data_IF_787747404487
#
_entry.id   IF_787747404487
#
_cell.length_a   1.000
_cell.length_b   1.000
_cell.length_c   1.000
_cell.angle_alpha   90.00
_cell.angle_beta   90.00
_cell.angle_gamma   90.00
#
_symmetry.space_group_name_H-M   'P 1'
#
loop_
_entity.id
_entity.type
_entity.pdbx_description
1 polymer ?
#
# COMPACT_ATOMS: atom_id res chain seq x y z
N UNK A 1 58.59 -30.31 -15.76
CA UNK A 1 57.14 -29.40 -16.12
C UNK A 1 56.24 -29.46 -14.68
N UNK A 2 56.66 -27.98 -14.16
CA UNK A 2 55.13 -27.78 -13.22
C UNK A 2 54.14 -27.17 -13.00
N UNK A 3 52.95 -27.93 -13.40
CA UNK A 3 51.55 -27.14 -13.76
C UNK A 3 51.25 -26.25 -12.32
N UNK A 4 51.67 -25.52 -12.89
CA UNK A 4 50.69 -23.90 -12.37
C UNK A 4 49.12 -24.58 -11.64
N UNK A 5 48.64 -24.52 -10.99
CA UNK A 5 47.33 -24.71 -10.03
C UNK A 5 46.89 -23.06 -10.28
N UNK A 6 46.35 -22.45 -11.45
CA UNK A 6 45.61 -21.22 -11.00
C UNK A 6 43.87 -21.78 -10.65
N UNK A 7 44.23 -21.07 -9.23
CA UNK A 7 43.04 -20.65 -8.28
C UNK A 7 42.82 -20.14 -8.90
N UNK A 8 41.19 -19.87 -9.42
CA UNK A 8 40.21 -18.75 -9.67
C UNK A 8 39.49 -18.87 -8.49
N UNK A 9 39.95 -17.01 -8.07
CA UNK A 9 39.72 -16.53 -6.84
C UNK A 9 38.37 -16.53 -7.50
N UNK A 10 37.02 -16.61 -7.26
CA UNK A 10 35.86 -16.61 -7.36
C UNK A 10 35.92 -14.92 -6.71
N UNK A 11 35.54 -13.69 -7.37
CA UNK A 11 35.28 -12.33 -7.21
C UNK A 11 33.50 -12.78 -6.40
N UNK A 12 33.78 -12.66 -5.27
CA UNK A 12 32.31 -12.51 -4.72
C UNK A 12 31.61 -11.54 -5.15
N UNK A 13 31.03 -11.56 -6.06
CA UNK A 13 29.96 -10.30 -6.39
C UNK A 13 29.26 -9.78 -5.88
N UNK A 14 29.22 -8.69 -5.43
CA UNK A 14 28.50 -7.62 -4.14
C UNK A 14 26.87 -7.86 -4.94
N UNK A 15 25.80 -8.04 -4.41
CA UNK A 15 24.88 -8.49 -4.55
C UNK A 15 24.14 -7.10 -5.76
N UNK A 16 24.22 -7.43 -6.92
CA UNK A 16 23.25 -6.13 -7.63
C UNK A 16 22.02 -6.52 -7.85
N UNK A 17 21.41 -5.46 -7.73
CA UNK A 17 19.98 -5.15 -7.07
C UNK A 17 19.18 -6.22 -8.37
N UNK A 18 18.59 -7.60 -7.90
CA UNK A 18 17.73 -7.77 -9.21
C UNK A 18 15.88 -7.85 -9.49
N UNK A 19 15.16 -7.14 -8.46
CA UNK A 19 14.25 -6.97 -8.20
C UNK A 19 13.82 -5.34 -7.44
N UNK A 20 12.74 -4.77 -8.16
CA UNK A 20 12.09 -3.94 -7.23
C UNK A 20 10.73 -4.52 -6.94
N UNK A 21 10.33 -4.32 -5.74
CA UNK A 21 8.68 -4.92 -5.14
C UNK A 21 8.38 -3.74 -4.80
N UNK A 22 7.13 -3.23 -5.14
CA UNK A 22 6.24 -2.22 -4.59
C UNK A 22 5.30 -2.65 -3.53
N UNK A 23 5.06 -2.02 -2.87
CA UNK A 23 3.65 -1.99 -1.82
C UNK A 23 2.42 -1.03 -3.13
N UNK A 24 1.36 -1.30 -2.46
CA UNK A 24 0.25 -0.87 -3.24
C UNK A 24 -0.03 0.77 -2.54
N UNK A 25 -0.42 0.09 -1.38
CA UNK A 25 -2.02 1.52 -0.70
C UNK A 25 -0.89 2.45 0.22
N UNK A 26 -0.63 3.41 -0.08
CA UNK A 26 0.40 4.07 0.25
C UNK A 26 1.68 4.25 -0.51
N UNK A 27 1.99 3.86 -1.16
CA UNK A 27 3.22 3.68 -2.22
C UNK A 27 3.14 4.15 -3.75
N UNK A 28 2.17 3.25 -4.33
CA UNK A 28 1.46 3.57 -5.77
C UNK A 28 0.59 4.60 -5.91
N UNK A 29 -0.45 4.79 -4.82
CA UNK A 29 -1.10 5.55 -4.68
C UNK A 29 -1.38 5.93 -3.21
N UNK A 30 -2.12 7.74 -3.15
CA UNK A 30 -2.54 8.01 -1.92
C UNK A 30 -4.18 7.32 -1.27
N UNK A 31 -4.11 6.59 -1.15
CA UNK A 31 -5.23 5.17 -0.98
C UNK A 31 -6.41 6.04 0.36
N UNK A 32 -5.70 6.64 1.14
CA UNK A 32 -6.36 7.01 2.19
C UNK A 32 -7.42 7.89 2.01
N UNK A 33 -6.83 8.93 1.39
CA UNK A 33 -7.62 10.19 0.89
C UNK A 33 -8.56 9.83 0.27
N UNK A 34 -8.43 9.06 -0.48
CA UNK A 34 -9.71 8.20 -1.81
C UNK A 34 -10.88 7.52 -0.84
N UNK A 35 -9.79 6.98 0.00
CA UNK A 35 -11.57 6.55 0.80
C UNK A 35 -11.80 7.26 1.59
N UNK A 36 -11.20 8.32 2.33
CA UNK A 36 -12.28 9.76 3.28
C UNK A 36 -13.04 10.16 2.01
N UNK A 37 -12.56 10.72 1.23
CA UNK A 37 -13.47 11.14 -0.19
C UNK A 37 -14.84 10.45 -0.24
N UNK A 38 -14.67 8.73 -0.29
CA UNK A 38 -15.87 7.92 -1.05
C UNK A 38 -16.94 7.70 0.36
N UNK A 39 -16.25 8.08 1.55
CA UNK A 39 -16.43 7.98 2.87
C UNK A 39 -17.46 9.57 2.89
N UNK A 40 -17.22 10.49 2.90
CA UNK A 40 -17.70 11.72 3.09
C UNK A 40 -19.04 12.20 1.58
N UNK A 41 -18.48 11.35 0.46
CA UNK A 41 -19.24 11.25 -0.81
C UNK A 41 -21.04 10.13 0.01
N UNK A 42 -20.55 9.20 0.65
CA UNK A 42 -21.57 7.97 1.51
C UNK A 42 -22.74 8.55 1.71
N UNK A 43 -21.72 9.44 3.04
CA UNK A 43 -22.60 9.93 4.09
C UNK A 43 -23.73 11.18 3.28
N UNK A 44 -22.80 12.16 2.03
CA UNK A 44 -23.39 13.00 1.44
C UNK A 44 -24.85 12.63 0.90
N UNK A 45 -24.75 11.29 0.14
CA UNK A 45 -25.66 10.62 -0.48
C UNK A 45 -27.12 10.14 0.48
N UNK A 46 -26.41 9.94 1.83
CA UNK A 46 -27.55 8.92 2.42
C UNK A 46 -27.54 10.04 3.34
N UNK A 47 -27.42 11.66 3.30
CA UNK A 47 -27.79 12.51 4.18
C UNK A 47 -27.55 11.94 5.72
N UNK A 48 -26.45 11.09 6.08
CA UNK A 48 -26.23 10.62 7.39
C UNK A 48 -25.69 11.32 8.52
N UNK A 49 -26.80 12.04 8.86
CA UNK A 49 -26.55 13.15 10.16
C UNK A 49 -26.40 12.84 11.59
N UNK A 50 -25.77 12.50 12.29
CA UNK A 50 -25.61 12.38 13.73
C UNK A 50 -26.56 13.56 14.50
N UNK A 51 -27.24 13.15 15.67
CA UNK A 51 -27.83 14.37 16.56
C UNK A 51 -27.00 15.43 16.47
N UNK A 52 -26.16 15.50 16.73
CA UNK A 52 -25.42 16.80 17.05
C UNK A 52 -24.56 17.51 15.62
N UNK A 53 -25.24 17.49 14.73
CA UNK A 53 -25.05 18.06 13.72
C UNK A 53 -26.80 18.18 12.61
N UNK A 54 -26.64 19.11 11.90
CA UNK A 54 -27.70 19.60 10.91
C UNK A 54 -27.36 19.35 9.49
N UNK A 55 -26.05 19.48 9.50
CA UNK A 55 -24.78 19.12 8.07
C UNK A 55 -24.78 17.50 7.80
N UNK A 56 -24.67 16.79 6.72
CA UNK A 56 -24.41 15.62 6.25
C UNK A 56 -23.08 15.11 7.25
N UNK A 57 -22.59 14.30 7.79
CA UNK A 57 -21.48 13.49 8.60
C UNK A 57 -20.44 13.58 7.25
N UNK A 58 -19.00 14.56 8.01
CA UNK A 58 -17.87 14.76 6.90
C UNK A 58 -16.89 14.51 7.85
N UNK A 59 -15.97 13.61 7.64
CA UNK A 59 -14.62 13.19 8.30
C UNK A 59 -13.19 14.37 7.70
N UNK A 60 -12.83 14.76 8.50
CA UNK A 60 -11.81 15.84 7.68
C UNK A 60 -10.56 14.80 7.98
N UNK A 61 -9.25 15.85 6.99
CA UNK A 61 -8.17 14.72 6.97
C UNK A 61 -7.82 14.87 8.31
N UNK A 62 -7.76 15.76 8.94
CA UNK A 62 -6.91 15.70 10.56
C UNK A 62 -7.96 14.41 11.18
N UNK A 63 -9.34 14.78 11.12
CA UNK A 63 -9.65 13.18 11.90
C UNK A 63 -9.52 12.09 11.36
N UNK A 64 -9.56 12.00 9.66
CA UNK A 64 -9.48 10.53 9.53
C UNK A 64 -7.95 10.20 9.44
N UNK A 65 -7.47 10.52 9.66
CA UNK A 65 -5.71 10.64 9.89
C UNK A 65 -5.89 9.53 10.78
N UNK A 66 -6.18 10.37 12.27
CA UNK A 66 -6.15 8.98 13.08
C UNK A 66 -7.00 8.06 13.11
N UNK A 67 -8.54 8.46 12.70
CA UNK A 67 -9.03 6.98 12.88
C UNK A 67 -8.71 5.54 12.24
N UNK A 68 -7.87 6.18 10.51
CA UNK A 68 -7.32 4.68 10.40
C UNK A 68 -6.43 4.09 10.77
N UNK A 69 -5.36 4.85 11.42
CA UNK A 69 -4.35 4.31 12.45
C UNK A 69 -5.05 3.65 13.60
N UNK A 70 -6.48 4.10 14.05
CA UNK A 70 -6.75 3.47 14.97
C UNK A 70 -7.74 2.45 15.08
N UNK A 71 -8.63 2.05 14.26
CA UNK A 71 -9.82 1.17 13.64
C UNK A 71 -9.49 0.91 12.55
N UNK A 72 -9.08 -0.58 12.15
CA UNK A 72 -8.94 -1.57 11.10
C UNK A 72 -10.73 -1.54 10.11
N UNK A 73 -10.64 -1.43 9.46
CA UNK A 73 -11.51 -1.67 8.39
C UNK A 73 -12.82 -0.88 8.11
N UNK A 74 -13.58 -0.94 7.25
CA UNK A 74 -14.41 0.37 7.23
C UNK A 74 -15.76 0.25 7.95
N UNK A 75 -16.28 -0.76 7.81
CA UNK A 75 -17.72 -1.21 9.05
C UNK A 75 -17.30 -0.59 10.49
N UNK A 76 -16.07 -1.42 10.83
CA UNK A 76 -15.80 -0.81 12.36
C UNK A 76 -15.60 0.14 12.54
N UNK A 77 -15.15 1.11 11.98
CA UNK A 77 -14.94 2.51 11.62
C UNK A 77 -16.43 3.67 12.12
N UNK A 78 -17.22 2.84 11.30
CA UNK A 78 -18.78 3.45 11.26
C UNK A 78 -19.13 3.29 12.77
N UNK A 79 -19.33 1.88 12.76
CA UNK A 79 -19.66 1.41 13.86
C UNK A 79 -18.95 2.23 15.45
N UNK A 80 -17.89 2.46 15.51
CA UNK A 80 -17.30 3.02 16.77
C UNK A 80 -17.54 4.07 16.29
N UNK A 81 -17.74 5.22 15.19
CA UNK A 81 -17.80 6.58 15.33
C UNK A 81 -19.64 6.75 15.86
N UNK A 82 -20.78 5.88 15.25
CA UNK A 82 -21.49 5.84 15.69
C UNK A 82 -22.32 5.65 17.16
N UNK A 83 -21.14 5.05 17.48
CA UNK A 83 -21.41 4.79 18.92
C UNK A 83 -21.24 5.82 20.19
N UNK A 84 -19.90 6.36 19.58
CA UNK A 84 -18.96 7.76 19.98
C UNK A 84 -19.90 9.10 20.31
N UNK A 85 -20.41 9.21 18.54
CA UNK A 85 -21.69 10.36 18.46
C UNK A 85 -22.82 10.18 18.54
N UNK A 86 -23.16 9.08 18.46
CA UNK A 86 -24.73 8.74 18.75
C UNK A 86 -25.56 8.26 16.80
N UNK A 87 -26.06 7.26 17.03
CA UNK A 87 -26.53 7.19 15.47
C UNK A 87 -27.68 7.60 14.93
N UNK A 88 -26.62 7.82 13.93
CA UNK A 88 -27.57 9.01 12.68
C UNK A 88 -28.69 8.98 11.99
N UNK A 89 -29.32 9.68 11.86
CA UNK A 89 -30.83 9.84 10.66
C UNK A 89 -30.16 9.61 9.45
N UNK A 90 -30.58 9.06 8.54
CA UNK A 90 -30.46 8.70 7.03
C UNK A 90 -31.73 8.94 5.92
N UNK A 91 -31.65 9.49 4.54
CA UNK A 91 -32.62 8.60 4.31
C UNK A 91 -33.24 7.66 3.74
N UNK A 92 -32.29 6.56 4.10
CA UNK A 92 -32.57 5.08 4.45
C UNK A 92 -33.44 4.90 5.86
N UNK A 93 -33.28 5.99 7.32
CA UNK A 93 -33.95 5.40 8.42
C UNK A 93 -34.21 7.63 9.00
N UNK A 94 -35.58 7.34 8.66
CA UNK A 94 -36.02 8.98 9.08
C UNK A 94 -35.84 9.19 10.34
N UNK A 95 -35.61 7.84 11.30
CA UNK A 95 -35.05 8.02 13.34
C UNK A 95 -34.16 7.24 12.92
N UNK A 96 -33.62 7.55 14.45
CA UNK A 96 -32.09 7.01 14.61
C UNK A 96 -32.06 5.46 14.69
N UNK A 97 -31.62 4.46 14.32
CA UNK A 97 -31.65 2.87 14.51
C UNK A 97 -31.51 2.80 15.87
N UNK A 98 -32.37 2.04 16.37
CA UNK A 98 -32.24 1.61 18.16
C UNK A 98 -32.17 0.41 18.51
N UNK A 99 -32.13 -0.36 17.04
CA UNK A 99 -31.84 -2.16 17.24
C UNK A 99 -30.69 -2.60 16.54
N UNK A 100 -29.95 -3.24 16.35
CA UNK A 100 -29.01 -3.92 16.50
C UNK A 100 -28.97 -4.23 14.61
N UNK A 101 -30.36 -4.67 14.10
CA UNK A 101 -30.42 -5.20 12.71
C UNK A 101 -30.42 -4.33 12.08
N UNK A 102 -31.05 -2.89 12.25
CA UNK A 102 -31.36 -1.67 11.51
C UNK A 102 -29.88 -1.05 11.42
N UNK A 103 -28.76 -0.67 12.35
CA UNK A 103 -27.88 -0.82 12.92
C UNK A 103 -26.86 -1.36 11.86
N UNK A 104 -26.70 -2.01 11.48
CA UNK A 104 -26.13 -3.23 10.60
C UNK A 104 -26.72 -2.94 9.70
N UNK A 105 -27.81 -3.06 9.16
CA UNK A 105 -27.89 -2.64 7.84
C UNK A 105 -27.83 -1.40 7.12
N UNK A 106 -28.11 0.01 7.90
CA UNK A 106 -27.20 0.92 7.96
C UNK A 106 -26.67 1.07 7.36
N UNK A 107 -25.14 0.50 8.31
CA UNK A 107 -24.04 0.44 8.02
C UNK A 107 -23.25 -0.74 6.68
N UNK A 108 -24.10 -1.25 6.19
CA UNK A 108 -24.03 -1.88 5.11
C UNK A 108 -24.16 -1.28 4.16
N UNK A 109 -25.11 -0.68 3.79
CA UNK A 109 -25.60 -0.14 2.54
C UNK A 109 -24.63 1.59 2.44
N UNK A 110 -24.38 1.95 3.81
CA UNK A 110 -23.34 3.17 3.53
C UNK A 110 -21.51 2.33 2.70
N UNK A 111 -21.58 1.09 3.70
CA UNK A 111 -19.71 0.92 3.32
C UNK A 111 -20.30 0.02 1.64
N UNK A 112 -21.67 -0.66 1.16
CA UNK A 112 -21.25 -0.77 -0.04
C UNK A 112 -21.07 -0.01 -1.28
N UNK A 113 -22.06 1.07 -0.68
CA UNK A 113 -22.31 2.30 -1.56
C UNK A 113 -20.40 3.07 -2.14
N UNK A 114 -19.95 3.35 -0.43
CA UNK A 114 -18.86 3.79 -0.39
C UNK A 114 -17.65 2.81 -1.05
N UNK A 115 -18.07 1.54 -1.33
CA UNK A 115 -16.71 1.05 -2.29
C UNK A 115 -17.47 0.73 -3.24
N UNK A 116 -18.61 1.17 -4.21
CA UNK A 116 -18.67 1.47 -5.76
C UNK A 116 -18.04 2.79 -5.97
N UNK A 117 -18.27 3.54 -5.44
CA UNK A 117 -17.73 5.31 -5.62
C UNK A 117 -16.50 5.13 -5.10
N UNK A 118 -15.53 4.42 -4.31
CA UNK A 118 -13.93 4.24 -4.57
C UNK A 118 -13.95 3.74 -5.77
N UNK A 119 -14.46 2.68 -5.70
CA UNK A 119 -14.05 2.20 -7.55
C UNK A 119 -14.17 2.99 -8.65
N UNK A 120 -15.48 4.07 -8.74
CA UNK A 120 -15.42 5.00 -9.64
C UNK A 120 -14.76 5.63 -10.01
N UNK A 121 -14.09 6.46 -8.10
CA UNK A 121 -13.25 7.29 -8.50
C UNK A 121 -11.80 7.22 -9.01
N UNK A 122 -11.55 5.61 -8.83
CA UNK A 122 -10.30 4.99 -9.16
C UNK A 122 -10.23 4.69 -10.46
N UNK A 123 -11.26 4.56 -11.25
CA UNK A 123 -11.73 4.22 -12.88
C UNK A 123 -12.24 6.08 -13.33
N UNK A 124 -12.27 7.21 -12.84
CA UNK A 124 -12.25 8.51 -13.65
C UNK A 124 -11.06 9.23 -14.29
N UNK A 125 -9.51 7.90 -13.81
CA UNK A 125 -8.31 8.90 -14.40
C UNK A 125 -7.73 9.88 -13.97
N UNK A 126 -8.74 10.70 -12.75
CA UNK A 126 -8.36 11.60 -12.70
C UNK A 126 -6.97 11.44 -10.66
N UNK A 127 -6.72 10.02 -10.42
CA UNK A 127 -6.12 9.44 -9.68
C UNK A 127 -4.67 9.61 -10.21
N UNK A 128 -3.97 10.39 -9.81
CA UNK A 128 -2.66 10.33 -9.85
C UNK A 128 -1.87 9.26 -9.36
N UNK A 129 -0.58 8.37 -9.75
CA UNK A 129 0.07 7.31 -9.06
C UNK A 129 1.34 8.44 -8.12
N UNK A 130 1.71 8.19 -6.82
CA UNK A 130 2.64 8.88 -6.18
C UNK A 130 4.08 9.73 -6.75
N UNK A 131 4.59 10.06 -6.78
CA UNK A 131 5.20 10.94 -7.73
C UNK A 131 6.45 9.64 -7.59
N UNK A 132 7.12 10.00 -8.90
CA UNK A 132 8.83 9.29 -9.27
C UNK A 132 7.91 7.58 -9.21
N UNK A 133 7.01 6.40 -8.84
CA UNK A 133 6.97 5.59 -8.76
C UNK A 133 6.61 4.89 -10.43
N UNK A 134 6.33 5.54 -11.06
CA UNK A 134 5.92 5.09 -12.99
C UNK A 134 7.38 5.00 -13.47
N UNK A 135 7.60 6.15 -13.14
CA UNK A 135 9.71 6.36 -13.73
C UNK A 135 10.37 5.21 -12.90
N UNK A 136 10.77 4.86 -11.80
CA UNK A 136 10.99 3.64 -11.53
C UNK A 136 10.65 2.34 -11.86
N UNK A 137 9.39 2.32 -12.02
CA UNK A 137 9.21 1.00 -12.82
C UNK A 137 9.66 0.74 -14.09
N UNK A 138 9.73 1.62 -14.95
CA UNK A 138 10.32 2.09 -16.12
C UNK A 138 11.40 1.85 -16.20
N UNK A 139 12.49 2.49 -15.21
CA UNK A 139 13.55 2.53 -15.39
C UNK A 139 14.25 0.79 -15.00
N UNK A 140 13.56 0.73 -13.93
CA UNK A 140 13.78 -1.13 -13.73
C UNK A 140 13.75 -1.86 -14.66
N UNK A 141 12.40 -1.83 -15.76
CA UNK A 141 12.07 -2.39 -16.89
C UNK A 141 13.31 -2.81 -17.58
N UNK A 142 13.68 -1.15 -17.79
CA UNK A 142 14.74 -0.69 -18.96
C UNK A 142 15.76 -1.02 -18.98
N UNK A 143 16.05 -1.73 -17.42
CA UNK A 143 17.23 -1.98 -16.69
C UNK A 143 17.88 -3.71 -16.19
N UNK A 144 16.23 -4.27 -16.97
CA UNK A 144 16.44 -5.90 -16.98
C UNK A 144 16.32 -6.48 -15.56
N UNK A 145 15.75 -5.41 -14.70
CA UNK A 145 15.50 -5.86 -13.11
C UNK A 145 13.73 -6.48 -12.70
N UNK A 146 13.32 -7.14 -12.26
CA UNK A 146 12.39 -8.04 -12.09
C UNK A 146 11.43 -6.68 -11.35
N UNK A 147 10.27 -6.73 -11.27
CA UNK A 147 9.34 -6.39 -10.81
C UNK A 147 8.05 -7.09 -10.24
N UNK A 148 7.77 -6.66 -8.87
CA UNK A 148 6.57 -6.67 -8.43
C UNK A 148 5.94 -5.75 -7.50
N UNK A 149 4.59 -6.16 -7.25
CA UNK A 149 3.98 -5.49 -6.72
C UNK A 149 3.03 -6.43 -5.39
N UNK A 150 2.88 -5.94 -4.03
CA UNK A 150 2.72 -6.74 -3.21
C UNK A 150 1.98 -5.86 -1.90
N UNK A 151 0.64 -6.28 -1.84
CA UNK A 151 -0.39 -5.51 -0.94
C UNK A 151 -1.38 -6.41 -0.26
N UNK A 152 -1.58 -5.78 0.92
CA UNK A 152 -2.46 -6.67 2.27
C UNK A 152 -4.02 -6.65 1.64
N UNK A 153 -4.02 -5.83 0.42
CA UNK A 153 -5.48 -5.91 0.18
C UNK A 153 -6.21 -6.74 -0.42
N UNK A 154 -7.09 -6.89 -0.71
CA UNK A 154 -8.41 -8.48 -1.84
C UNK A 154 -7.16 -8.34 -2.88
N UNK A 155 -7.30 -9.48 -3.50
CA UNK A 155 -6.75 -9.37 -5.21
C UNK A 155 -7.45 -8.56 -6.29
N UNK A 156 -9.09 -8.53 -5.59
CA UNK A 156 -10.08 -7.22 -6.77
C UNK A 156 -9.21 -5.96 -6.65
N UNK A 157 -9.19 -5.51 -5.61
CA UNK A 157 -8.88 -4.19 -5.41
C UNK A 157 -7.68 -3.86 -5.88
N UNK A 158 -6.50 -4.79 -6.06
CA UNK A 158 -5.45 -4.96 -6.73
C UNK A 158 -5.28 -4.44 -7.77
N UNK A 159 -5.60 -5.27 -8.39
CA UNK A 159 -5.98 -5.29 -10.01
C UNK A 159 -6.53 -4.08 -10.02
N UNK A 160 -7.88 -3.82 -9.59
CA UNK A 160 -8.54 -2.36 -10.07
C UNK A 160 -7.55 -1.23 -9.87
N UNK A 161 -6.60 -1.45 -9.09
CA UNK A 161 -5.56 -0.65 -8.77
C UNK A 161 -4.70 -0.22 -9.51
N UNK A 162 -4.06 -1.19 -10.34
CA UNK A 162 -2.77 -1.48 -10.97
C UNK A 162 -3.71 -1.23 -12.41
N UNK A 163 -4.52 -1.65 -13.00
CA UNK A 163 -5.20 -1.52 -14.47
C UNK A 163 -5.44 0.12 -14.43
N UNK A 164 -5.62 1.03 -13.44
CA UNK A 164 -6.13 2.12 -13.64
C UNK A 164 -5.03 3.26 -13.49
N UNK A 165 -4.49 2.86 -12.62
CA UNK A 165 -3.03 3.67 -12.06
C UNK A 165 -1.73 3.42 -12.54
N UNK A 166 -1.24 2.39 -12.85
CA UNK A 166 -0.15 2.15 -13.31
C UNK A 166 -0.18 1.61 -15.42
N UNK A 167 -1.73 1.57 -15.66
CA UNK A 167 -2.09 1.55 -17.11
C UNK A 167 -1.72 -0.24 -17.54
N UNK A 168 -2.37 -0.39 -18.17
CA UNK A 168 -2.00 -1.49 -18.71
C UNK A 168 -0.91 -2.05 -19.24
N UNK A 169 -0.02 -1.45 -19.62
CA UNK A 169 0.67 -1.83 -20.11
C UNK A 169 1.50 -1.93 -18.92
N UNK A 170 2.22 -1.37 -18.17
CA UNK A 170 2.64 -1.74 -17.12
C UNK A 170 2.36 -3.05 -16.36
N UNK A 171 0.66 -3.28 -16.19
CA UNK A 171 0.22 -4.33 -15.59
C UNK A 171 0.91 -5.36 -16.15
N UNK A 172 0.65 -5.28 -17.20
CA UNK A 172 1.13 -6.28 -18.09
C UNK A 172 2.61 -7.19 -18.07
N UNK A 173 3.30 -5.81 -17.80
CA UNK A 173 4.93 -5.90 -17.80
C UNK A 173 5.55 -6.46 -16.21
N UNK A 174 4.53 -6.41 -15.49
CA UNK A 174 4.94 -7.14 -13.82
C UNK A 174 5.40 -8.47 -14.32
N UNK A 175 6.14 -8.76 -13.50
CA UNK A 175 6.44 -10.02 -13.67
C UNK A 175 6.45 -10.83 -12.22
N UNK A 176 5.54 -10.41 -11.62
CA UNK A 176 4.25 -10.59 -10.80
C UNK A 176 3.40 -9.65 -9.64
N UNK A 177 2.20 -9.39 -9.31
CA UNK A 177 1.83 -9.28 -8.42
C UNK A 177 1.13 -10.15 -7.20
N UNK A 178 1.29 -10.06 -5.89
CA UNK A 178 0.72 -10.72 -4.96
C UNK A 178 -0.39 -9.51 -3.81
N UNK A 179 -1.70 -9.95 -3.66
CA UNK A 179 -2.94 -9.86 -2.81
C UNK A 179 -2.70 -9.77 -1.58
N UNK A 180 -3.38 -9.73 -0.41
CA UNK A 180 -3.30 -10.23 0.70
C UNK A 180 -4.29 -11.62 0.79
N UNK A 181 -5.18 -11.86 -0.12
CA UNK A 181 -5.61 -13.43 -0.40
C UNK A 181 -4.41 -14.57 -0.79
N UNK A 182 -3.52 -13.82 -1.57
CA UNK A 182 -2.58 -15.12 -2.12
C UNK A 182 -1.79 -15.34 -0.75
N UNK A 183 -1.79 -15.01 0.51
CA UNK A 183 -0.55 -15.66 1.59
C UNK A 183 -1.89 -15.84 2.59
N UNK A 184 -1.02 -16.46 3.79
CA UNK A 184 -1.91 -16.58 5.15
C UNK A 184 -1.95 -15.87 5.94
N UNK A 185 -0.45 -15.49 5.91
CA UNK A 185 -0.45 -14.10 7.36
C UNK A 185 -0.09 -12.98 6.32
N UNK A 186 -0.55 -11.63 7.18
CA UNK A 186 -0.63 -10.60 6.56
C UNK A 186 0.66 -9.92 7.05
N UNK A 187 1.17 -8.74 6.34
CA UNK A 187 2.03 -7.67 7.28
C UNK A 187 2.02 -7.51 8.54
N UNK A 188 2.67 -7.66 9.57
CA UNK A 188 4.44 -7.44 9.75
C UNK A 188 4.92 -9.09 8.98
N UNK A 189 3.67 -10.40 9.25
CA UNK A 189 4.62 -11.08 8.24
C UNK A 189 4.77 -10.72 7.27
N UNK A 190 6.39 -11.14 7.46
CA UNK A 190 7.40 -11.46 5.88
C UNK A 190 6.75 -12.21 4.93
N UNK A 191 5.74 -13.58 4.89
CA UNK A 191 5.79 -14.14 3.73
C UNK A 191 4.92 -13.79 2.28
N UNK A 192 4.31 -12.39 2.10
CA UNK A 192 4.08 -12.05 1.22
C UNK A 192 5.22 -11.56 0.19
N UNK A 193 6.72 -11.07 0.84
CA UNK A 193 7.57 -10.60 0.37
C UNK A 193 8.54 -11.96 0.11
N UNK A 194 8.51 -12.67 0.42
CA UNK A 194 9.14 -14.00 0.37
C UNK A 194 8.80 -14.62 -0.66
N UNK A 195 7.43 -14.96 -0.97
CA UNK A 195 6.90 -15.24 -1.94
C UNK A 195 6.99 -14.80 -3.18
N UNK A 196 6.42 -13.57 -3.66
CA UNK A 196 7.31 -12.59 -4.22
C UNK A 196 8.90 -12.93 -4.76
N UNK A 197 9.58 -12.86 -3.77
CA UNK A 197 11.07 -13.15 -4.16
C UNK A 197 11.18 -14.22 -4.92
N UNK A 198 10.54 -15.57 -4.39
CA UNK A 198 10.45 -17.07 -4.62
C UNK A 198 9.62 -17.00 -6.18
N UNK A 199 8.72 -16.05 -6.52
CA UNK A 199 8.24 -16.33 -7.89
C UNK A 199 8.95 -15.33 -9.42
N UNK A 200 9.73 -14.44 -8.23
CA UNK A 200 10.70 -13.89 -9.45
C UNK A 200 11.74 -14.25 -9.48
N UNK A 201 12.11 -15.45 -8.34
CA UNK A 201 13.71 -16.50 -9.08
C UNK A 201 14.51 -15.54 -8.46
N UNK A 202 14.59 -14.47 -7.63
CA UNK A 202 15.82 -14.11 -7.37
C UNK A 202 16.02 -14.12 -5.94
N UNK A 203 16.66 -13.84 -5.00
CA UNK A 203 17.08 -13.64 -3.66
C UNK A 203 16.59 -12.93 -2.80
N UNK A 204 16.59 -12.66 -1.58
CA UNK A 204 15.91 -11.61 -0.90
C UNK A 204 16.90 -10.89 -0.29
N UNK A 205 17.73 -10.78 -0.87
CA UNK A 205 19.69 -9.87 -0.70
C UNK A 205 19.78 -9.12 -1.78
N UNK A 206 18.98 -9.39 -3.07
CA UNK A 206 19.07 -8.97 -4.17
C UNK A 206 17.82 -8.22 -4.17
N UNK A 207 16.83 -8.03 -3.50
CA UNK A 207 15.52 -6.83 -3.70
C UNK A 207 15.59 -5.72 -3.42
N UNK A 208 14.85 -4.96 -3.01
CA UNK A 208 14.48 -3.73 -2.66
C UNK A 208 13.20 -3.67 -2.61
N UNK A 209 12.66 -3.85 -1.19
CA UNK A 209 10.95 -3.63 -0.84
C UNK A 209 10.65 -1.92 -1.08
N UNK A 210 9.97 -1.22 -1.87
CA UNK A 210 9.32 0.41 -1.20
C UNK A 210 8.34 0.12 -0.67
N UNK A 211 7.91 0.55 0.69
CA UNK A 211 7.06 0.87 1.62
C UNK A 211 7.02 2.06 1.96
N UNK A 212 5.65 2.43 2.64
CA UNK A 212 4.98 3.28 3.13
C UNK A 212 5.29 3.30 4.82
N UNK A 213 4.95 2.41 5.38
CA UNK A 213 4.28 2.17 6.95
C UNK A 213 5.11 0.86 7.24
N UNK A 214 5.50 1.35 8.84
CA UNK A 214 6.19 0.34 10.12
C UNK A 214 6.22 -0.94 9.54
N UNK A 215 4.91 -1.29 9.53
CA UNK A 215 3.79 -2.74 9.29
C UNK A 215 4.98 -3.10 7.78
N UNK A 216 4.41 -2.76 7.27
CA UNK A 216 5.23 -2.96 5.55
C UNK A 216 6.89 -2.77 5.99
N UNK A 217 7.88 -2.52 6.58
CA UNK A 217 9.13 -2.29 6.78
C UNK A 217 9.38 -3.43 7.41
N UNK A 218 8.51 -3.99 9.18
CA UNK A 218 9.24 -4.95 9.56
C UNK A 218 8.49 -6.38 8.26
N UNK A 219 7.54 -6.57 7.59
CA UNK A 219 7.69 -7.56 6.52
C UNK A 219 8.33 -7.78 5.93
N UNK A 220 9.31 -6.62 5.10
CA UNK A 220 10.29 -6.82 4.37
C UNK A 220 11.82 -7.11 4.64
N UNK A 221 12.23 -6.41 6.06
CA UNK A 221 13.40 -6.78 6.80
C UNK A 221 13.11 -7.85 7.43
N UNK A 222 12.26 -8.23 7.92
CA UNK A 222 11.49 -9.95 8.34
C UNK A 222 12.07 -10.96 7.04
N UNK A 223 11.72 -10.26 5.96
CA UNK A 223 12.15 -11.23 4.88
C UNK A 223 13.42 -11.42 4.28
N UNK A 224 14.65 -10.43 4.79
CA UNK A 224 15.79 -10.40 4.96
C UNK A 224 15.99 -9.16 3.21
N UNK A 225 14.65 -8.60 3.20
CA UNK A 225 15.12 -7.69 1.99
C UNK A 225 16.02 -6.60 2.51
N UNK A 226 16.11 -5.42 1.86
CA UNK A 226 16.28 -3.95 2.00
C UNK A 226 14.78 -3.52 1.75
N UNK A 227 14.92 -2.14 2.38
CA UNK A 227 13.56 -1.53 2.57
C UNK A 227 13.67 -0.35 2.61
N UNK A 228 13.16 0.32 1.50
CA UNK A 228 13.02 2.28 1.25
C UNK A 228 11.70 2.55 1.34
N UNK A 229 11.65 3.59 2.51
CA UNK A 229 10.57 4.40 2.81
C UNK A 229 10.32 5.21 2.21
N UNK A 230 8.72 5.49 1.00
CA UNK A 230 8.33 6.45 0.87
C UNK A 230 6.92 7.06 1.82
N UNK A 231 6.92 7.47 2.88
CA UNK A 231 5.90 7.73 3.15
C UNK A 231 4.75 8.47 2.83
N UNK A 232 3.78 8.32 3.74
CA UNK A 232 2.32 9.36 3.23
C UNK A 232 2.53 10.43 4.22
N UNK A 233 1.47 11.30 4.34
CA UNK A 233 1.44 12.09 5.51
C UNK A 233 0.93 11.36 6.72
N UNK A 234 0.40 10.15 6.43
CA UNK A 234 -0.54 9.36 7.81
C UNK A 234 0.25 8.12 8.47
N UNK A 235 1.54 8.02 7.64
CA UNK A 235 2.70 7.25 8.24
C UNK A 235 3.93 8.13 8.60
N UNK A 236 4.24 9.44 8.37
CA UNK A 236 5.47 9.92 8.21
C UNK A 236 5.89 10.39 10.04
N UNK A 237 5.01 9.94 11.09
CA UNK A 237 5.39 10.07 12.04
C UNK A 237 5.85 8.83 12.68
N UNK A 238 5.51 7.84 12.03
CA UNK A 238 6.23 6.14 12.15
C UNK A 238 7.90 5.90 12.74
N UNK A 239 8.31 4.78 12.96
CA UNK A 239 9.45 4.57 13.69
C UNK A 239 10.07 3.90 12.12
N UNK A 240 11.27 4.72 11.52
CA UNK A 240 11.49 4.16 10.18
C UNK A 240 13.17 3.79 10.44
N UNK A 241 13.35 3.63 11.86
CA UNK A 241 14.84 3.39 11.98
C UNK A 241 15.61 1.90 11.16
N UNK A 242 15.26 1.04 11.03
CA UNK A 242 15.38 -0.33 10.18
C UNK A 242 15.18 0.18 8.69
N UNK A 243 14.69 1.01 7.91
CA UNK A 243 14.61 1.70 6.41
C UNK A 243 16.11 1.43 6.30
N UNK A 244 16.72 0.91 4.39
CA UNK A 244 17.80 1.25 4.21
C UNK A 244 17.42 2.99 4.08
N UNK A 245 16.71 3.24 3.62
CA UNK A 245 16.31 4.73 3.55
C UNK A 245 14.98 5.52 3.49
N UNK A 246 15.19 6.66 3.74
CA UNK A 246 13.52 7.03 4.12
C UNK A 246 13.36 8.65 3.27
N UNK A 247 12.17 8.80 2.03
CA UNK A 247 12.05 9.90 1.69
C UNK A 247 10.83 10.19 1.69
N UNK A 248 10.43 11.49 1.19
CA UNK A 248 9.01 12.19 1.59
C UNK A 248 8.35 11.67 0.10
N UNK A 249 8.74 10.98 -1.07
CA UNK A 249 8.27 10.98 -2.10
C UNK A 249 9.26 10.38 -2.88
N UNK A 250 9.20 9.88 -4.21
CA UNK A 250 10.08 9.06 -4.70
C UNK A 250 10.32 9.85 -5.91
N UNK A 251 10.36 11.27 -6.45
CA UNK A 251 10.47 12.18 -7.31
C UNK A 251 11.79 12.79 -7.90
N UNK A 252 12.73 12.50 -7.55
CA UNK A 252 14.47 12.63 -7.05
C UNK A 252 15.13 11.41 -6.87
N UNK A 253 14.47 10.49 -6.94
CA UNK A 253 15.21 9.01 -6.30
C UNK A 253 14.77 8.31 -8.15
N UNK A 254 15.96 7.88 -8.61
CA UNK A 254 16.83 7.12 -9.29
C UNK A 254 17.10 6.04 -9.21
N UNK A 255 16.64 4.53 -10.24
CA UNK A 255 17.12 2.88 -10.35
C UNK A 255 18.42 3.46 -9.70
N UNK A 256 19.40 3.54 -10.44
CA UNK A 256 20.82 4.07 -9.87
C UNK A 256 21.41 4.18 -8.56
N UNK A 257 20.87 5.24 -7.62
CA UNK A 257 20.12 5.96 -6.24
C UNK A 257 19.97 4.32 -5.48
N UNK A 258 19.19 3.44 -5.83
CA UNK A 258 18.80 1.97 -5.23
C UNK A 258 19.87 0.86 -5.42
N UNK A 259 20.30 0.71 -6.45
CA UNK A 259 21.46 0.26 -7.08
C UNK A 259 22.83 0.10 -5.74
N UNK A 260 23.13 1.57 -5.93
CA UNK A 260 24.40 2.08 -4.94
C UNK A 260 23.65 2.09 -3.42
N UNK A 261 22.65 2.04 -3.20
CA UNK A 261 22.23 2.32 -1.96
C UNK A 261 22.70 0.16 -1.16
N UNK A 262 21.56 -0.35 -1.99
CA UNK A 262 22.13 -1.72 -1.73
C UNK A 262 23.74 -2.82 -1.77
N UNK A 263 24.22 -1.78 -3.00
CA UNK A 263 26.10 -2.51 -2.61
C UNK A 263 26.62 -1.57 -1.44
N UNK A 264 26.20 -0.62 -1.06
CA UNK A 264 26.32 0.05 0.11
C UNK A 264 26.44 -1.05 1.21
N UNK A 265 25.11 -1.20 1.63
CA UNK A 265 24.51 -2.30 2.40
C UNK A 265 25.18 -3.50 2.80
N UNK A 266 25.32 -3.95 1.24
CA UNK A 266 26.16 -5.46 1.58
C UNK A 266 27.66 -5.50 1.64
N UNK A 267 28.07 -4.39 1.43
CA UNK A 267 29.94 -4.17 1.48
C UNK A 267 29.75 -3.71 3.02
N UNK A 268 28.71 -3.58 4.20
CA UNK A 268 29.03 -2.73 5.12
C UNK A 268 28.79 -4.48 5.94
N UNK A 269 27.71 -5.01 5.58
CA UNK A 269 27.21 -6.62 6.27
C UNK A 269 28.59 -7.84 6.06
#
# INVERSE_FOLDING_TARGET
>A
SRRRLVVAVSASSTPALKALIFDCDGVILESEHLHRQAYNEAFAHFYVRCPSSSQPLYWSLEFYDVLQNRIGGGKPKMRWYFKEHGWPTSTVFSNSPENDYDREKLIDLIQDWKTERYKEILRSGTVEPRPGVLRLMDEAKASDKKLAVCSAATKSSVILCLENLIGMERFQHLDCFLAGDDVKEKKPDPSIYITAASRLGVSEKECIVVEDSVIGLQAATGAGMSCVISYTSSTANQDFKEAAAVYPDLSNIRLSDLENLLNSIVSAS
#
